data_IF_066852309007
#
_entry.id   IF_066852309007
#
_cell.length_a   1.000
_cell.length_b   1.000
_cell.length_c   1.000
_cell.angle_alpha   90.00
_cell.angle_beta   90.00
_cell.angle_gamma   90.00
#
_symmetry.space_group_name_H-M   'P 1'
#
loop_
_entity.id
_entity.type
_entity.pdbx_description
1 polymer ?
#
# COMPACT_ATOMS: atom_id res chain seq x y z
N UNK A 1 21.55 -30.48 -19.05
CA UNK A 1 20.77 -29.69 -18.92
C UNK A 1 20.30 -29.09 -17.36
N UNK A 2 20.56 -27.97 -17.15
CA UNK A 2 20.06 -27.07 -15.99
C UNK A 2 18.64 -27.38 -15.58
N UNK A 3 18.27 -28.32 -14.10
CA UNK A 3 16.77 -28.65 -13.86
C UNK A 3 15.96 -27.12 -13.73
N UNK A 4 14.69 -27.50 -14.68
CA UNK A 4 14.20 -26.18 -14.25
C UNK A 4 12.75 -26.62 -13.50
N UNK A 5 12.31 -25.75 -12.48
CA UNK A 5 11.54 -25.41 -11.77
C UNK A 5 10.51 -24.68 -11.62
N UNK A 6 8.98 -24.70 -11.47
CA UNK A 6 7.88 -23.86 -11.73
C UNK A 6 7.25 -23.66 -10.59
N UNK A 7 6.68 -22.41 -9.70
CA UNK A 7 5.59 -22.46 -8.90
C UNK A 7 4.36 -22.76 -9.88
N UNK A 8 3.92 -24.01 -8.39
CA UNK A 8 2.64 -24.72 -8.75
C UNK A 8 1.85 -23.83 -7.76
N UNK A 9 0.70 -23.29 -8.47
CA UNK A 9 -0.43 -23.11 -8.27
C UNK A 9 -2.01 -23.34 -8.76
N UNK A 10 -2.60 -22.64 -8.21
CA UNK A 10 -3.93 -23.27 -8.46
C UNK A 10 -4.36 -22.07 -9.53
N UNK A 11 -5.15 -22.75 -11.15
CA UNK A 11 -5.72 -21.82 -12.05
C UNK A 11 -7.13 -21.08 -11.39
N UNK A 12 -7.55 -20.51 -11.10
CA UNK A 12 -8.56 -19.67 -10.12
C UNK A 12 -9.62 -19.36 -11.86
N UNK A 13 -10.74 -20.31 -11.61
CA UNK A 13 -11.76 -20.22 -12.54
C UNK A 13 -12.87 -20.13 -12.10
N UNK A 14 -13.86 -19.25 -12.73
CA UNK A 14 -15.55 -19.50 -12.19
C UNK A 14 -15.97 -20.69 -12.20
N UNK A 15 -17.06 -21.08 -11.73
CA UNK A 15 -18.06 -22.30 -11.80
C UNK A 15 -17.16 -23.95 -10.79
N UNK A 16 -16.07 -23.35 -10.34
CA UNK A 16 -15.23 -24.43 -9.37
C UNK A 16 -15.02 -23.93 -8.31
N UNK A 17 -15.02 -25.11 -6.99
CA UNK A 17 -15.00 -25.10 -5.88
C UNK A 17 -13.83 -24.04 -5.10
N UNK A 18 -14.43 -23.54 -4.02
CA UNK A 18 -13.21 -22.62 -3.47
C UNK A 18 -13.42 -23.53 -1.46
N UNK A 19 -12.38 -23.98 -1.11
CA UNK A 19 -12.39 -24.56 -0.23
C UNK A 19 -11.78 -24.01 0.96
N UNK A 20 -12.70 -23.49 2.40
CA UNK A 20 -12.42 -23.21 3.47
C UNK A 20 -11.57 -23.19 4.31
N UNK A 21 -11.53 -22.81 5.54
CA UNK A 21 -10.50 -23.26 6.56
C UNK A 21 -10.62 -24.52 6.98
N UNK A 22 -9.12 -25.25 6.92
CA UNK A 22 -9.30 -26.41 7.57
C UNK A 22 -10.00 -26.65 8.74
N UNK A 23 -10.66 -28.00 9.09
CA UNK A 23 -11.12 -28.34 10.47
C UNK A 23 -10.77 -29.11 11.47
N UNK A 24 -11.10 -29.17 12.17
CA UNK A 24 -10.85 -30.92 13.22
C UNK A 24 -12.16 -31.58 12.84
N UNK A 25 -11.90 -32.64 13.75
CA UNK A 25 -13.10 -33.82 13.52
C UNK A 25 -14.15 -33.06 14.28
N UNK A 26 -13.66 -32.43 15.46
CA UNK A 26 -15.47 -31.66 15.92
C UNK A 26 -16.00 -30.54 15.20
N UNK A 27 -15.31 -30.49 14.02
CA UNK A 27 -16.14 -28.95 12.96
C UNK A 27 -15.49 -27.72 13.72
N UNK A 28 -14.16 -27.85 14.12
CA UNK A 28 -13.53 -26.59 14.84
C UNK A 28 -12.64 -26.05 13.77
N UNK A 29 -12.64 -24.62 13.59
CA UNK A 29 -10.98 -24.27 12.66
C UNK A 29 -10.13 -24.66 13.52
N UNK A 30 -8.75 -24.86 12.53
CA UNK A 30 -7.61 -25.62 13.03
C UNK A 30 -7.13 -24.55 13.32
N UNK A 31 -6.18 -23.92 14.51
CA UNK A 31 -5.70 -22.74 15.12
C UNK A 31 -4.49 -22.44 14.35
N UNK A 32 -3.78 -23.82 13.95
CA UNK A 32 -2.26 -23.46 13.08
C UNK A 32 -2.63 -24.12 11.07
N UNK A 33 -3.41 -23.37 10.93
CA UNK A 33 -3.48 -24.20 9.54
C UNK A 33 -2.05 -23.72 8.33
N UNK A 34 -1.16 -22.79 9.13
CA UNK A 34 0.26 -22.47 8.36
C UNK A 34 0.97 -23.26 8.11
N UNK A 35 0.90 -24.62 9.03
CA UNK A 35 1.64 -25.93 9.28
C UNK A 35 1.81 -26.60 8.22
N UNK A 36 0.66 -26.40 7.05
CA UNK A 36 0.66 -27.35 6.07
C UNK A 36 1.35 -26.48 4.55
N UNK A 37 2.32 -24.99 4.92
CA UNK A 37 2.91 -24.59 3.94
C UNK A 37 3.76 -24.28 4.13
N UNK A 38 4.97 -24.53 5.62
CA UNK A 38 5.70 -24.02 6.19
C UNK A 38 7.32 -24.69 5.10
N UNK A 39 7.14 -25.61 4.88
CA UNK A 39 8.13 -26.41 4.07
C UNK A 39 8.85 -27.44 5.52
N UNK A 40 7.94 -27.91 6.48
CA UNK A 40 8.20 -28.89 7.47
C UNK A 40 7.09 -29.91 7.87
N UNK A 41 7.12 -31.13 8.11
CA UNK A 41 6.45 -32.10 8.91
C UNK A 41 4.99 -30.99 9.49
N UNK A 42 3.81 -31.66 9.09
CA UNK A 42 3.05 -31.16 10.04
C UNK A 42 2.89 -32.10 11.37
N UNK A 43 2.62 -31.00 12.46
CA UNK A 43 2.23 -31.48 13.92
C UNK A 43 1.09 -31.87 14.33
N UNK A 44 -0.03 -31.32 13.04
CA UNK A 44 -1.57 -31.86 14.03
C UNK A 44 -1.75 -33.20 13.40
N UNK A 45 -2.04 -34.60 14.03
CA UNK A 45 -2.40 -35.49 13.65
C UNK A 45 -3.41 -36.51 13.70
N UNK A 46 -4.61 -35.44 13.89
CA UNK A 46 -6.24 -35.31 13.51
C UNK A 46 -6.71 -35.47 12.42
N UNK A 47 -7.61 -35.97 12.03
CA UNK A 47 -8.28 -35.91 10.88
C UNK A 47 -8.63 -34.31 10.65
N UNK A 48 -8.37 -34.21 9.69
CA UNK A 48 -8.25 -32.89 8.70
C UNK A 48 -9.88 -32.68 7.78
N UNK A 49 -10.53 -32.20 7.66
CA UNK A 49 -12.32 -31.40 7.41
C UNK A 49 -12.05 -30.01 6.78
N UNK A 50 -12.25 -30.24 5.42
CA UNK A 50 -12.38 -29.08 4.46
C UNK A 50 -14.13 -28.75 3.95
N UNK A 51 -14.02 -27.67 4.60
CA UNK A 51 -15.66 -27.32 4.54
C UNK A 51 -15.23 -26.48 3.06
N UNK A 52 -16.62 -26.21 2.48
CA UNK A 52 -17.09 -25.52 1.06
C UNK A 52 -17.10 -23.90 1.44
N UNK A 53 -16.46 -23.34 0.96
CA UNK A 53 -16.63 -21.95 1.01
C UNK A 53 -17.28 -21.28 -0.43
N UNK A 54 -17.12 -22.07 -1.40
CA UNK A 54 -18.00 -21.27 -2.51
C UNK A 54 -18.27 -23.15 -3.16
N UNK A 55 -19.58 -23.39 -3.50
CA UNK A 55 -20.17 -24.74 -4.27
C UNK A 55 -19.64 -24.46 -5.59
N UNK A 56 -19.16 -25.77 -6.77
CA UNK A 56 -18.76 -25.66 -7.82
C UNK A 56 -18.24 -26.71 -8.04
N UNK A 57 -17.45 -27.39 -9.17
CA UNK A 57 -17.08 -28.78 -9.67
C UNK A 57 -15.98 -28.55 -9.05
N UNK A 58 -15.39 -30.06 -8.47
CA UNK A 58 -13.97 -30.44 -7.94
C UNK A 58 -12.94 -30.12 -9.28
N UNK A 59 -12.12 -30.68 -8.40
CA UNK A 59 -10.20 -30.43 -9.20
C UNK A 59 -9.58 -31.10 -8.90
N UNK A 60 -8.37 -31.72 -9.62
CA UNK A 60 -7.65 -32.32 -9.15
C UNK A 60 -6.70 -31.85 -7.86
N UNK A 61 -6.17 -30.62 -8.75
CA UNK A 61 -5.09 -29.35 -7.55
C UNK A 61 -6.29 -28.40 -7.21
N UNK A 62 -6.25 -27.77 -6.23
CA UNK A 62 -6.90 -26.68 -5.59
C UNK A 62 -5.95 -26.40 -4.05
N UNK A 63 -6.02 -24.76 -4.03
CA UNK A 63 -5.97 -24.43 -2.48
C UNK A 63 -7.05 -23.81 -1.72
N UNK A 64 -7.33 -24.70 -0.60
CA UNK A 64 -7.80 -23.99 0.73
C UNK A 64 -7.73 -22.89 0.94
N UNK A 65 -8.05 -22.32 2.34
CA UNK A 65 -7.28 -20.99 2.93
C UNK A 65 -6.38 -21.14 3.16
N UNK A 66 -5.41 -19.63 3.09
CA UNK A 66 -3.86 -19.79 3.75
C UNK A 66 -2.91 -20.55 2.70
N UNK A 67 -3.70 -21.27 1.40
CA UNK A 67 -2.79 -21.46 0.60
C UNK A 67 -2.33 -23.17 0.67
N UNK A 68 -3.15 -23.63 1.37
CA UNK A 68 -3.06 -25.16 1.54
C UNK A 68 -3.60 -26.08 0.46
N UNK A 69 -2.38 -26.52 -0.12
CA UNK A 69 -2.70 -27.26 -1.50
C UNK A 69 -3.66 -28.81 -1.03
N UNK A 70 -4.40 -28.74 -1.62
CA UNK A 70 -5.65 -30.03 -1.63
C UNK A 70 -5.56 -30.62 -2.97
N UNK A 71 -5.09 -31.53 -2.87
CA UNK A 71 -5.07 -32.56 -3.92
C UNK A 71 -5.73 -33.36 -3.71
N UNK A 72 -6.18 -34.54 -5.15
CA UNK A 72 -7.22 -35.92 -5.37
C UNK A 72 -5.71 -36.73 -5.70
N UNK A 73 -6.17 -38.03 -5.23
CA UNK A 73 -5.74 -39.06 -5.18
C UNK A 73 -4.79 -39.30 -6.37
N UNK A 74 -4.83 -38.71 -7.78
CA UNK A 74 -4.29 -38.73 -8.93
C UNK A 74 -3.19 -38.18 -9.07
N UNK A 75 -3.24 -36.73 -8.54
CA UNK A 75 -1.83 -35.84 -8.05
C UNK A 75 -0.87 -36.61 -7.21
N UNK A 76 -2.13 -36.95 -5.62
CA UNK A 76 -1.21 -37.39 -4.71
C UNK A 76 -0.15 -38.53 -5.10
N UNK A 77 -0.86 -39.86 -5.92
CA UNK A 77 -0.35 -40.74 -6.20
C UNK A 77 1.38 -40.19 -7.02
N UNK A 78 0.95 -39.12 -8.09
CA UNK A 78 2.30 -38.59 -8.69
C UNK A 78 3.52 -38.69 -7.94
N UNK A 79 2.94 -37.21 -6.80
CA UNK A 79 4.23 -36.78 -5.77
C UNK A 79 5.02 -37.80 -5.13
N UNK A 80 3.81 -39.01 -4.63
CA UNK A 80 4.45 -40.27 -4.19
C UNK A 80 5.72 -41.02 -4.66
N UNK A 81 5.42 -41.13 -5.96
CA UNK A 81 6.52 -41.75 -7.25
C UNK A 81 7.76 -40.66 -6.84
N UNK A 82 7.12 -39.73 -7.67
CA UNK A 82 8.22 -38.77 -7.90
C UNK A 82 9.38 -38.05 -7.32
N UNK A 83 8.49 -37.91 -5.97
CA UNK A 83 9.03 -37.34 -4.27
C UNK A 83 9.21 -37.30 -3.62
N UNK A 84 9.12 -38.87 -2.87
CA UNK A 84 8.56 -39.57 -1.74
C UNK A 84 9.08 -39.23 -0.42
N UNK A 85 10.68 -38.75 -0.61
CA UNK A 85 10.88 -38.03 0.70
C UNK A 85 10.53 -36.49 1.12
N UNK A 86 10.01 -35.74 -0.42
CA UNK A 86 9.57 -34.56 -0.65
C UNK A 86 8.67 -34.21 0.08
N UNK A 87 7.57 -34.88 0.08
CA UNK A 87 6.45 -34.70 0.58
C UNK A 87 5.05 -35.54 1.28
N UNK A 88 4.67 -34.86 2.11
CA UNK A 88 3.69 -35.54 3.26
C UNK A 88 2.55 -35.56 2.74
N UNK A 89 1.49 -36.79 2.75
CA UNK A 89 0.15 -36.51 2.07
C UNK A 89 -0.38 -36.90 3.04
N UNK A 90 -1.82 -35.88 3.58
CA UNK A 90 -2.10 -35.64 4.92
C UNK A 90 -3.89 -36.25 4.48
N UNK A 91 -4.35 -37.38 4.46
CA UNK A 91 -5.61 -37.54 4.05
C UNK A 91 -6.93 -36.28 4.39
N UNK A 92 -7.49 -36.54 4.15
CA UNK A 92 -8.40 -35.12 4.30
C UNK A 92 -10.19 -35.69 4.11
N UNK A 93 -10.74 -35.06 4.79
CA UNK A 93 -12.31 -35.24 4.01
C UNK A 93 -12.78 -33.97 3.32
N UNK A 94 -13.36 -33.91 1.88
CA UNK A 94 -14.54 -32.58 1.73
C UNK A 94 -15.50 -32.68 1.45
N UNK A 95 -16.04 -31.57 2.15
CA UNK A 95 -17.65 -31.88 2.18
C UNK A 95 -18.44 -31.79 0.82
N UNK A 96 -19.38 -32.63 0.97
CA UNK A 96 -20.90 -32.95 -0.36
C UNK A 96 -19.79 -33.55 -1.23
N UNK A 97 -18.46 -33.99 -1.38
CA UNK A 97 -17.61 -34.67 -2.81
C UNK A 97 -17.33 -35.75 -2.03
N UNK A 98 -17.06 -36.71 -3.05
CA UNK A 98 -16.63 -37.99 -2.66
C UNK A 98 -15.46 -38.36 -3.42
N UNK A 99 -14.10 -39.08 -2.96
CA UNK A 99 -13.17 -38.71 -3.26
C UNK A 99 -12.12 -38.73 -2.42
N UNK A 100 -10.87 -39.65 -2.18
CA UNK A 100 -9.55 -39.47 -1.64
C UNK A 100 -9.24 -38.39 -2.07
N UNK A 101 -9.00 -37.23 -0.99
CA UNK A 101 -8.62 -35.96 -1.41
C UNK A 101 -6.73 -36.08 0.23
N UNK A 102 -6.16 -35.39 -0.45
CA UNK A 102 -5.14 -34.98 0.31
C UNK A 102 -4.97 -33.56 0.60
N UNK A 103 -3.98 -33.42 1.79
CA UNK A 103 -3.01 -32.01 1.87
C UNK A 103 -1.62 -32.93 1.32
N UNK A 104 -1.52 -31.73 0.18
CA UNK A 104 0.14 -32.19 -0.16
C UNK A 104 1.12 -30.85 0.23
N UNK A 105 1.69 -31.65 1.21
CA UNK A 105 2.65 -30.83 2.40
C UNK A 105 3.51 -30.95 1.76
N UNK A 106 4.77 -29.72 1.33
CA UNK A 106 6.14 -30.10 0.73
C UNK A 106 7.28 -29.86 2.29
N UNK A 107 7.78 -30.92 2.44
CA UNK A 107 8.63 -30.80 3.77
C UNK A 107 9.92 -30.44 3.47
N UNK A 108 10.25 -29.91 2.87
CA UNK A 108 11.67 -28.75 2.54
C UNK A 108 11.21 -27.31 2.24
N UNK A 109 11.98 -26.63 3.45
CA UNK A 109 11.72 -25.07 2.80
C UNK A 109 13.70 -24.91 2.30
N UNK A 110 13.67 -23.83 1.40
CA UNK A 110 14.82 -23.93 0.93
C UNK A 110 15.39 -22.43 0.86
N UNK A 111 16.84 -22.14 1.26
CA UNK A 111 17.01 -20.71 0.79
C UNK A 111 17.53 -20.69 -0.59
N UNK A 112 16.31 -20.19 -1.17
CA UNK A 112 17.22 -20.05 -2.71
C UNK A 112 16.54 -18.68 -3.97
N UNK A 113 15.62 -18.60 -2.66
CA UNK A 113 15.22 -16.82 -3.72
C UNK A 113 16.55 -15.81 -4.28
N UNK A 114 16.13 -16.12 -5.77
CA UNK A 114 17.20 -15.08 -6.12
C UNK A 114 16.69 -13.49 -6.51
N UNK A 115 17.37 -12.78 -5.28
CA UNK A 115 16.53 -11.34 -5.64
C UNK A 115 16.94 -10.64 -6.65
N UNK A 116 18.14 -10.87 -7.07
CA UNK A 116 18.78 -10.08 -8.09
C UNK A 116 18.55 -10.50 -9.54
N UNK A 117 17.61 -11.82 -9.68
CA UNK A 117 16.92 -12.13 -10.68
C UNK A 117 15.55 -12.75 -10.56
N UNK A 118 14.31 -11.84 -9.77
CA UNK A 118 13.38 -11.71 -9.46
C UNK A 118 12.57 -10.11 -9.85
N UNK A 119 11.73 -10.08 -10.52
CA UNK A 119 10.86 -8.62 -10.81
C UNK A 119 11.01 -7.71 -9.95
N UNK A 120 10.50 -7.91 -8.64
CA UNK A 120 10.77 -6.72 -7.55
C UNK A 120 10.33 -7.63 -6.41
N UNK A 121 11.09 -6.96 -5.10
CA UNK A 121 11.33 -7.43 -3.67
C UNK A 121 10.73 -6.16 -3.14
N UNK A 122 9.65 -6.27 -2.16
CA UNK A 122 9.33 -5.82 -1.10
C UNK A 122 9.81 -6.34 0.39
N UNK A 123 10.46 -5.60 1.10
CA UNK A 123 10.42 -6.01 2.61
C UNK A 123 9.83 -5.03 3.40
N UNK A 124 8.84 -5.83 4.33
CA UNK A 124 8.59 -5.12 5.83
C UNK A 124 9.86 -3.95 6.23
N UNK A 125 9.13 -2.69 6.75
CA UNK A 125 9.90 -1.85 7.13
C UNK A 125 9.33 -1.30 8.91
N UNK A 126 10.29 -1.09 9.19
CA UNK A 126 10.34 -0.50 11.08
C UNK A 126 8.65 0.04 10.61
N UNK A 127 7.85 0.88 9.66
CA UNK A 127 7.28 1.85 9.56
C UNK A 127 5.83 1.29 9.37
N UNK A 128 6.34 0.35 9.03
CA UNK A 128 4.60 -0.86 8.65
C UNK A 128 3.95 -1.39 10.08
N UNK A 129 5.06 -0.90 11.01
CA UNK A 129 4.10 -1.29 12.33
C UNK A 129 4.62 -2.93 12.70
N UNK A 130 4.96 -3.68 12.03
CA UNK A 130 5.35 -5.11 12.56
C UNK A 130 6.94 -5.56 13.01
N UNK A 131 7.36 -4.97 13.92
CA UNK A 131 8.79 -5.40 14.13
C UNK A 131 9.38 -7.01 13.67
N UNK A 132 8.79 -7.76 14.43
CA UNK A 132 9.22 -9.50 13.90
C UNK A 132 9.01 -9.86 12.53
N UNK A 133 8.51 -8.81 11.28
CA UNK A 133 8.65 -9.21 10.22
C UNK A 133 9.66 -8.05 9.56
N UNK A 134 10.52 -7.13 10.05
CA UNK A 134 11.28 -6.49 9.16
C UNK A 134 12.30 -6.58 8.73
N UNK A 135 12.60 -6.68 7.46
CA UNK A 135 13.50 -7.32 6.94
C UNK A 135 13.21 -8.68 5.79
N UNK A 136 12.50 -9.12 5.84
CA UNK A 136 11.15 -10.43 5.45
C UNK A 136 10.78 -9.49 4.78
N UNK A 137 10.39 -10.29 3.37
CA UNK A 137 9.40 -10.01 2.17
C UNK A 137 8.12 -9.71 2.49
N UNK A 138 7.46 -8.47 2.40
CA UNK A 138 6.36 -8.20 2.33
C UNK A 138 5.74 -8.71 1.22
N UNK A 139 6.08 -8.31 -0.17
CA UNK A 139 5.98 -8.47 -1.42
C UNK A 139 7.15 -9.56 -2.01
N UNK A 140 6.68 -10.60 -3.43
CA UNK A 140 8.03 -10.54 -4.50
C UNK A 140 7.20 -10.88 -5.50
N UNK A 141 7.28 -10.27 -6.53
CA UNK A 141 6.55 -10.45 -8.02
C UNK A 141 7.86 -10.97 -9.10
N UNK A 142 7.26 -11.69 -10.07
CA UNK A 142 8.30 -12.41 -10.53
C UNK A 142 9.00 -13.17 -10.00
N UNK A 143 8.96 -13.97 -9.27
CA UNK A 143 9.57 -14.34 -8.68
C UNK A 143 10.79 -15.58 -9.19
N UNK A 144 12.05 -15.01 -9.25
CA UNK A 144 13.18 -16.20 -9.61
C UNK A 144 14.02 -17.03 -8.51
N UNK A 145 14.61 -18.22 -8.66
CA UNK A 145 15.44 -18.79 -7.75
C UNK A 145 16.87 -18.99 -8.07
N UNK A 146 17.73 -19.19 -7.81
CA UNK A 146 18.61 -19.98 -7.85
C UNK A 146 18.75 -21.42 -7.62
N UNK A 147 18.71 -21.94 -9.12
CA UNK A 147 18.91 -23.23 -9.48
C UNK A 147 20.36 -24.31 -8.34
N UNK A 148 20.95 -23.65 -8.14
CA UNK A 148 22.42 -24.26 -7.39
C UNK A 148 22.40 -24.22 -6.04
N UNK A 149 21.33 -23.36 -5.21
CA UNK A 149 20.86 -24.03 -3.93
C UNK A 149 20.08 -25.10 -3.67
N UNK A 150 19.27 -25.72 -4.23
CA UNK A 150 18.16 -26.63 -4.80
C UNK A 150 18.46 -27.75 -4.16
N UNK A 151 19.80 -28.19 -4.92
CA UNK A 151 20.43 -29.62 -4.94
C UNK A 151 19.48 -30.62 -5.79
N UNK A 152 18.57 -31.39 -4.69
CA UNK A 152 18.11 -32.86 -5.60
C UNK A 152 16.80 -33.02 -5.55
N UNK A 153 16.51 -31.78 -4.53
CA UNK A 153 14.74 -31.20 -4.23
C UNK A 153 14.04 -31.46 -5.62
N UNK A 154 12.93 -32.18 -5.43
CA UNK A 154 11.96 -31.68 -6.49
C UNK A 154 10.59 -31.38 -6.39
N UNK A 155 10.62 -31.21 -4.91
CA UNK A 155 9.09 -30.69 -4.24
C UNK A 155 9.79 -29.75 -3.03
N UNK A 156 9.53 -28.57 -2.98
CA UNK A 156 9.98 -27.68 -1.69
C UNK A 156 9.06 -25.92 -1.80
N UNK A 157 9.36 -25.62 -0.48
CA UNK A 157 8.40 -24.10 -0.68
C UNK A 157 10.17 -23.45 -0.61
N UNK A 158 10.13 -22.21 -1.45
CA UNK A 158 11.40 -21.12 -0.74
C UNK A 158 11.13 -20.60 1.03
N UNK A 159 12.57 -20.62 1.77
CA UNK A 159 12.40 -20.80 3.07
C UNK A 159 11.78 -19.37 2.78
N UNK A 160 12.13 -18.05 2.36
CA UNK A 160 11.95 -16.31 2.50
C UNK A 160 10.69 -16.41 1.89
N UNK A 161 9.51 -17.26 1.01
CA UNK A 161 8.89 -16.87 0.48
C UNK A 161 7.67 -18.12 0.38
N UNK A 162 7.44 -18.62 1.56
CA UNK A 162 6.93 -20.04 1.80
C UNK A 162 5.12 -20.29 1.46
N UNK A 163 4.71 -18.83 0.29
CA UNK A 163 3.64 -18.85 -0.26
C UNK A 163 3.86 -19.93 -1.89
N UNK A 164 4.82 -20.02 -1.94
CA UNK A 164 4.71 -20.76 -3.39
C UNK A 164 5.59 -22.16 -3.16
N UNK A 165 4.91 -22.71 -3.68
CA UNK A 165 4.73 -24.23 -3.92
C UNK A 165 5.81 -24.39 -4.95
N UNK A 166 7.07 -24.87 -4.90
CA UNK A 166 7.82 -25.48 -6.69
C UNK A 166 8.43 -27.11 -6.87
N UNK A 167 7.66 -26.85 -7.73
CA UNK A 167 8.68 -28.36 -8.14
C UNK A 167 8.96 -28.19 -9.80
N UNK A 168 9.96 -29.18 -9.71
CA UNK A 168 10.73 -29.49 -11.11
C UNK A 168 9.71 -30.11 -11.92
N UNK A 169 10.43 -29.57 -13.38
CA UNK A 169 10.05 -29.69 -14.54
C UNK A 169 9.30 -31.44 -14.56
N UNK A 170 10.04 -32.36 -13.88
CA UNK A 170 9.25 -34.15 -14.11
C UNK A 170 8.10 -33.83 -13.70
N UNK A 171 7.83 -33.36 -12.30
CA UNK A 171 6.38 -33.19 -12.21
C UNK A 171 5.96 -32.36 -12.75
N UNK A 172 5.90 -31.32 -12.92
CA UNK A 172 5.08 -30.46 -13.92
C UNK A 172 4.64 -31.38 -15.15
N UNK A 173 5.58 -31.88 -15.96
CA UNK A 173 5.49 -32.80 -16.92
C UNK A 173 4.66 -34.33 -17.39
N UNK A 174 4.63 -34.29 -15.57
CA UNK A 174 3.60 -35.68 -15.17
C UNK A 174 1.89 -35.65 -14.96
N UNK A 175 2.30 -34.48 -14.10
CA UNK A 175 0.76 -33.47 -14.01
C UNK A 175 0.29 -33.01 -15.59
N UNK A 176 1.04 -32.72 -16.30
CA UNK A 176 0.37 -32.34 -17.88
C UNK A 176 0.09 -33.24 -18.15
N UNK A 177 0.73 -34.34 -18.58
CA UNK A 177 0.72 -35.51 -19.65
C UNK A 177 -0.35 -36.70 -18.89
N UNK A 178 -0.95 -36.20 -17.28
CA UNK A 178 -2.23 -37.08 -16.87
C UNK A 178 -3.16 -36.42 -16.36
N UNK A 179 -2.90 -35.19 -17.48
CA UNK A 179 -4.46 -34.37 -17.50
C UNK A 179 -4.59 -34.05 -16.28
N UNK A 180 -4.09 -33.49 -15.42
CA UNK A 180 -4.20 -32.70 -13.96
C UNK A 180 -5.19 -31.64 -14.11
N UNK A 181 -6.57 -31.51 -13.59
CA UNK A 181 -7.48 -30.14 -13.61
C UNK A 181 -6.84 -29.42 -12.37
N UNK A 182 -7.08 -27.60 -12.50
CA UNK A 182 -6.35 -27.02 -11.76
C UNK A 182 -5.48 -26.62 -11.26
N UNK A 183 -4.68 -26.83 -11.88
CA UNK A 183 -2.57 -26.95 -11.51
C UNK A 183 -2.40 -25.59 -12.75
N UNK A 184 -1.61 -24.65 -12.25
CA UNK A 184 -0.88 -23.53 -13.37
C UNK A 184 0.26 -23.91 -13.14
N UNK A 185 1.19 -23.51 -13.77
CA UNK A 185 2.53 -23.56 -13.32
C UNK A 185 3.19 -22.21 -14.29
N UNK A 186 3.80 -21.43 -13.55
CA UNK A 186 4.85 -20.55 -13.39
C UNK A 186 6.25 -20.97 -13.57
N UNK A 187 7.59 -20.81 -14.72
CA UNK A 187 8.61 -21.06 -14.44
C UNK A 187 9.58 -19.76 -13.73
N UNK A 188 10.02 -20.56 -12.59
CA UNK A 188 10.65 -19.48 -11.68
C UNK A 188 12.27 -19.60 -11.78
N UNK A 189 12.80 -20.23 -13.10
CA UNK A 189 14.29 -20.91 -13.43
C UNK A 189 14.55 -19.58 -14.40
N UNK A 190 15.71 -19.58 -15.17
CA UNK A 190 16.12 -19.08 -16.40
C UNK A 190 15.99 -16.59 -15.81
N UNK A 191 16.27 -16.30 -16.93
CA UNK A 191 16.17 -15.15 -17.02
C UNK A 191 14.73 -14.52 -16.55
N UNK A 192 14.99 -13.57 -16.28
CA UNK A 192 13.40 -12.67 -15.81
C UNK A 192 12.88 -12.40 -17.48
N UNK A 193 11.96 -12.50 -17.45
CA UNK A 193 10.76 -11.86 -18.69
C UNK A 193 10.70 -10.63 -18.51
N UNK A 194 10.89 -9.64 -17.56
CA UNK A 194 10.92 -8.47 -17.53
C UNK A 194 12.54 -7.73 -17.88
N UNK A 195 12.19 -6.25 -19.14
CA UNK A 195 13.16 -5.87 -19.62
C UNK A 195 14.36 -5.14 -18.17
N UNK A 196 15.44 -5.56 -18.25
CA UNK A 196 16.97 -5.50 -17.24
C UNK A 196 16.51 -3.57 -17.21
N UNK A 197 16.29 -3.13 -18.36
CA UNK A 197 15.94 -1.75 -17.98
C UNK A 197 14.60 -1.00 -17.05
N UNK A 198 13.87 -1.42 -17.59
CA UNK A 198 12.46 -0.98 -16.74
C UNK A 198 12.83 -1.61 -15.26
N UNK A 199 13.31 -2.82 -14.82
CA UNK A 199 13.46 -3.33 -14.00
C UNK A 199 14.58 -2.42 -12.94
N UNK A 200 15.33 -1.70 -13.51
CA UNK A 200 16.55 -0.55 -13.02
C UNK A 200 15.60 0.67 -12.82
N UNK A 201 14.71 0.91 -13.86
CA UNK A 201 13.61 2.50 -13.55
C UNK A 201 12.82 1.94 -12.52
N UNK A 202 12.58 1.02 -11.70
CA UNK A 202 11.43 0.75 -10.90
C UNK A 202 12.18 0.48 -9.82
N UNK A 203 13.10 0.18 -9.81
CA UNK A 203 14.12 0.34 -8.47
C UNK A 203 14.62 1.42 -8.09
N UNK A 204 14.70 2.18 -9.01
CA UNK A 204 15.23 3.61 -9.02
C UNK A 204 14.15 4.42 -8.85
N UNK A 205 13.64 4.29 -9.06
CA UNK A 205 11.89 5.18 -9.06
C UNK A 205 11.58 5.16 -7.16
N UNK A 206 11.43 3.61 -7.30
CA UNK A 206 11.58 3.17 -5.54
C UNK A 206 12.44 4.03 -4.57
N UNK A 207 13.14 3.83 -4.98
CA UNK A 207 15.03 4.73 -4.30
C UNK A 207 14.68 5.80 -3.78
N UNK A 208 14.24 6.44 -5.32
CA UNK A 208 13.92 8.36 -4.87
C UNK A 208 12.49 8.42 -3.96
N UNK A 209 11.46 7.44 -3.97
CA UNK A 209 10.17 7.80 -3.83
C UNK A 209 10.38 7.61 -2.08
N UNK A 210 11.22 6.60 -1.91
CA UNK A 210 11.44 6.13 -0.38
C UNK A 210 12.21 7.07 0.58
N UNK A 211 13.41 7.77 -0.33
CA UNK A 211 14.15 8.76 0.35
C UNK A 211 13.48 10.51 0.71
N UNK A 212 12.65 10.35 -0.51
CA UNK A 212 11.65 11.83 -0.46
C UNK A 212 10.52 11.19 1.21
N UNK A 213 10.01 10.41 0.96
CA UNK A 213 8.85 9.73 1.91
C UNK A 213 9.42 9.84 3.62
N UNK A 214 10.79 9.36 3.24
CA UNK A 214 11.68 9.44 4.82
C UNK A 214 11.71 10.82 5.19
N UNK A 215 12.52 11.95 4.59
CA UNK A 215 12.62 13.18 4.89
C UNK A 215 11.60 13.70 5.23
N UNK A 216 10.56 13.55 4.43
CA UNK A 216 9.09 14.54 4.58
C UNK A 216 8.34 13.69 6.18
N UNK A 217 8.71 12.39 6.40
CA UNK A 217 7.91 12.00 7.47
C UNK A 217 9.13 12.00 8.78
N UNK A 218 10.18 12.07 8.92
CA UNK A 218 11.06 13.20 9.66
C UNK A 218 10.81 14.16 10.06
N UNK A 219 10.45 15.16 8.84
CA UNK A 219 9.94 16.46 9.70
C UNK A 219 8.51 16.85 9.56
N UNK A 220 7.62 15.24 9.46
CA UNK A 220 6.15 15.60 10.27
C UNK A 220 6.12 15.30 11.79
N UNK A 221 7.33 14.28 11.88
CA UNK A 221 7.68 13.73 13.13
C UNK A 221 7.83 14.90 14.38
N UNK A 222 8.72 16.08 13.73
CA UNK A 222 9.28 17.11 13.89
C UNK A 222 8.16 18.01 14.72
N UNK A 223 7.13 18.02 13.81
CA UNK A 223 5.71 18.63 14.00
C UNK A 223 4.98 18.68 15.02
N UNK A 224 5.13 17.15 15.74
CA UNK A 224 3.82 16.64 16.57
C UNK A 224 4.23 15.56 16.80
N UNK A 225 3.25 14.47 17.35
CA UNK A 225 2.70 13.80 17.44
C UNK A 225 2.20 12.62 16.38
N UNK A 226 2.83 12.53 15.47
CA UNK A 226 2.01 11.67 13.86
C UNK A 226 1.02 10.29 14.52
N UNK A 227 -0.13 10.61 14.08
CA UNK A 227 -1.35 9.94 14.29
C UNK A 227 -0.43 8.25 13.43
N UNK A 228 -0.79 7.18 14.22
CA UNK A 228 -0.05 5.70 13.36
C UNK A 228 -1.10 5.35 12.35
N UNK A 229 -1.01 4.92 11.29
CA UNK A 229 -1.64 3.89 10.21
C UNK A 229 -2.98 5.42 9.35
N UNK A 230 -2.64 6.52 9.62
CA UNK A 230 -3.67 7.93 8.98
C UNK A 230 -2.62 8.35 8.05
N UNK A 231 -2.60 7.28 6.89
CA UNK A 231 -2.23 7.89 5.35
C UNK A 231 -4.18 7.74 5.16
N UNK A 232 -4.48 8.83 5.21
CA UNK A 232 -6.29 9.42 4.49
C UNK A 232 -5.89 8.93 3.28
N UNK A 233 -6.69 7.66 2.44
CA UNK A 233 -7.07 7.62 1.10
C UNK A 233 -5.84 7.92 0.11
N UNK A 234 -5.18 6.71 -0.35
CA UNK A 234 -4.32 6.60 -0.87
C UNK A 234 -4.79 6.77 -2.47
N UNK A 235 -5.35 7.91 -3.18
CA UNK A 235 -6.15 7.84 -3.81
C UNK A 235 -4.74 7.87 -5.37
N UNK A 236 -5.23 6.34 -5.95
CA UNK A 236 -4.13 6.12 -7.34
C UNK A 236 -4.14 7.27 -8.68
N UNK A 237 -3.29 8.03 -9.24
CA UNK A 237 -3.85 8.86 -9.87
C UNK A 237 -3.92 10.26 -9.74
N UNK A 238 -4.25 11.27 -10.98
CA UNK A 238 -4.03 12.52 -11.04
C UNK A 238 -2.79 13.42 -11.07
N UNK A 239 -2.74 14.53 -10.97
CA UNK A 239 -2.33 15.71 -10.92
C UNK A 239 -0.84 15.64 -10.52
N UNK A 240 -0.80 14.91 -8.58
CA UNK A 240 0.09 14.77 -8.47
C UNK A 240 1.96 14.49 -8.52
N UNK A 241 2.94 14.57 -8.10
CA UNK A 241 4.25 14.54 -9.00
C UNK A 241 4.44 13.03 -8.97
N UNK A 242 3.72 12.27 -8.29
CA UNK A 242 3.88 10.56 -7.70
C UNK A 242 2.55 9.67 -8.46
N UNK A 243 1.80 10.51 -8.90
CA UNK A 243 0.85 9.66 -9.31
C UNK A 243 0.10 9.25 -7.74
N UNK A 244 0.18 9.79 -6.69
CA UNK A 244 0.05 9.22 -4.99
C UNK A 244 -0.74 10.64 -4.77
N UNK A 245 -2.26 10.48 -3.89
CA UNK A 245 -2.29 11.64 -3.00
C UNK A 245 -2.20 10.97 -0.96
N UNK A 246 -1.94 11.91 -0.52
CA UNK A 246 -2.04 11.23 0.52
C UNK A 246 -1.47 12.43 1.78
N UNK A 247 -2.47 12.32 2.73
CA UNK A 247 -2.40 13.31 3.80
C UNK A 247 -1.93 12.32 5.28
N UNK A 248 -1.44 13.01 5.74
CA UNK A 248 -0.63 12.73 7.73
C UNK A 248 -1.84 13.91 8.63
N UNK A 249 -2.07 13.03 9.62
CA UNK A 249 -2.57 13.56 10.88
C UNK A 249 -1.51 14.10 11.79
N UNK A 250 -1.21 14.96 12.10
CA UNK A 250 -0.06 15.55 13.54
C UNK A 250 -0.74 16.12 14.85
N UNK A 251 -0.64 15.57 16.11
CA UNK A 251 -1.33 16.04 16.97
C UNK A 251 -0.51 17.31 17.49
N UNK A 252 -0.91 17.86 17.57
CA UNK A 252 0.24 19.51 17.91
C UNK A 252 -0.01 19.28 19.71
N UNK A 253 1.00 19.70 20.33
CA UNK A 253 1.21 19.58 21.46
C UNK A 253 0.28 20.99 22.22
N UNK A 254 -0.11 21.67 21.35
CA UNK A 254 -1.36 22.90 21.71
C UNK A 254 -3.14 22.30 21.48
N UNK A 255 -2.85 20.63 21.44
CA UNK A 255 -3.96 20.21 21.68
C UNK A 255 -4.69 20.43 20.34
N UNK A 256 -4.00 21.13 18.97
CA UNK A 256 -4.76 20.87 17.79
C UNK A 256 -4.44 19.90 17.02
N UNK A 257 -5.61 19.80 16.35
CA UNK A 257 -5.15 19.00 14.41
C UNK A 257 -4.45 19.47 13.70
N UNK A 258 -3.43 19.55 12.89
CA UNK A 258 -2.91 19.84 11.98
C UNK A 258 -3.16 18.59 11.08
N UNK A 259 -3.60 18.90 9.83
CA UNK A 259 -3.43 18.04 8.35
C UNK A 259 -2.52 18.63 7.41
N UNK A 260 -1.54 17.72 6.82
CA UNK A 260 -0.50 18.21 6.26
C UNK A 260 -0.82 16.72 4.96
N UNK A 261 -0.49 17.43 3.79
CA UNK A 261 -0.21 16.55 2.67
C UNK A 261 1.03 15.85 2.46
N UNK A 262 0.77 14.78 1.82
CA UNK A 262 1.66 14.05 2.02
C UNK A 262 2.36 13.75 0.17
N UNK A 263 2.67 14.18 -0.51
CA UNK A 263 2.75 14.05 -1.93
C UNK A 263 2.77 15.37 -3.18
N UNK A 264 2.71 16.41 -2.71
CA UNK A 264 2.88 17.22 -3.74
C UNK A 264 4.31 18.10 -3.68
N UNK A 265 5.29 17.38 -2.70
CA UNK A 265 6.65 17.56 -2.86
C UNK A 265 7.38 15.81 -3.49
N UNK A 266 6.40 14.76 -3.99
CA UNK A 266 7.01 13.76 -3.97
C UNK A 266 8.33 14.15 -5.36
N UNK A 267 9.09 12.79 -6.35
CA UNK A 267 10.09 13.03 -6.80
C UNK A 267 8.86 13.05 -7.94
N UNK A 268 9.15 13.35 -9.26
CA UNK A 268 8.35 13.15 -10.16
C UNK A 268 8.79 11.80 -11.05
N UNK A 269 7.64 11.23 -11.07
CA UNK A 269 7.36 9.73 -10.83
C UNK A 269 8.39 9.28 -12.42
N UNK A 270 8.97 10.44 -13.70
CA UNK A 270 9.45 10.08 -14.97
C UNK A 270 11.07 10.60 -15.08
N UNK A 271 11.05 10.87 -13.89
CA UNK A 271 12.65 11.69 -13.56
C UNK A 271 13.65 10.94 -12.84
N UNK A 272 14.32 10.01 -13.27
CA UNK A 272 15.31 9.02 -12.31
C UNK A 272 16.59 9.20 -12.64
N UNK A 273 17.30 10.13 -12.96
CA UNK A 273 18.46 10.58 -13.33
C UNK A 273 18.94 11.35 -11.95
N UNK A 274 18.18 12.05 -11.02
CA UNK A 274 18.22 12.78 -10.01
C UNK A 274 17.28 12.83 -8.93
N UNK A 275 17.06 13.00 -7.84
CA UNK A 275 15.98 13.45 -6.83
C UNK A 275 15.55 14.77 -7.13
N UNK A 276 14.33 15.02 -7.28
CA UNK A 276 13.37 15.54 -7.47
C UNK A 276 12.63 16.33 -6.12
N UNK A 277 12.51 17.87 -5.46
CA UNK A 277 11.53 17.86 -4.42
C UNK A 277 9.81 18.40 -5.18
N UNK A 278 9.46 17.54 -6.22
CA UNK A 278 7.97 17.65 -6.78
C UNK A 278 7.99 18.85 -7.33
N UNK A 279 6.36 19.77 -6.87
CA UNK A 279 6.20 20.69 -7.07
C UNK A 279 7.07 22.00 -5.72
N UNK A 280 7.79 21.22 -5.03
CA UNK A 280 8.19 22.22 -4.10
C UNK A 280 7.45 22.67 -2.96
N UNK A 281 6.52 22.11 -2.60
CA UNK A 281 5.76 22.52 -1.46
C UNK A 281 4.47 21.33 -1.31
N UNK A 282 4.61 21.66 0.33
CA UNK A 282 3.32 20.56 1.16
C UNK A 282 2.35 21.87 1.89
N UNK A 283 0.95 21.65 1.39
CA UNK A 283 0.12 22.21 2.26
C UNK A 283 -0.23 21.76 4.19
N UNK A 284 -0.37 22.51 4.85
CA UNK A 284 -0.47 22.41 5.80
C UNK A 284 -2.09 23.31 6.49
N UNK A 285 -2.85 22.77 7.25
CA UNK A 285 -4.01 22.96 7.98
C UNK A 285 -4.45 22.42 9.21
N UNK A 286 -4.27 23.28 10.20
CA UNK A 286 -4.59 23.05 11.37
C UNK A 286 -5.91 23.88 11.84
N UNK A 287 -6.66 23.17 12.98
CA UNK A 287 -7.60 23.28 13.65
C UNK A 287 -7.72 23.26 15.07
N UNK A 288 -8.18 24.05 15.93
CA UNK A 288 -8.75 23.38 17.16
C UNK A 288 -9.55 22.54 17.83
N UNK A 289 -11.01 22.47 16.25
CA UNK A 289 -12.11 21.94 16.58
C UNK A 289 -11.76 20.01 16.40
N UNK A 290 -12.56 19.70 17.36
CA UNK A 290 -12.75 18.11 17.25
C UNK A 290 -13.49 17.27 16.14
N UNK A 291 -12.76 16.78 15.57
CA UNK A 291 -13.26 16.27 14.18
C UNK A 291 -13.16 14.38 14.46
N UNK A 292 -14.63 13.91 14.62
CA UNK A 292 -14.26 12.69 15.26
C UNK A 292 -14.45 12.02 13.90
N UNK A 293 -14.80 12.10 12.95
CA UNK A 293 -14.59 11.11 11.73
C UNK A 293 -13.62 12.02 10.39
N UNK A 294 -12.55 12.04 10.82
CA UNK A 294 -11.16 12.85 10.52
C UNK A 294 -11.41 13.35 9.27
N UNK A 295 -11.56 11.33 8.27
CA UNK A 295 -11.17 11.02 6.85
C UNK A 295 -12.38 12.39 6.39
N UNK A 296 -13.45 12.09 6.42
CA UNK A 296 -14.70 13.25 5.91
C UNK A 296 -14.83 14.25 6.67
N UNK A 297 -14.10 14.97 7.47
CA UNK A 297 -14.00 16.52 7.71
C UNK A 297 -14.12 17.53 7.05
N UNK A 298 -14.41 18.49 6.98
CA UNK A 298 -14.27 19.28 6.29
C UNK A 298 -13.10 20.16 6.16
N UNK A 299 -11.75 19.66 7.21
CA UNK A 299 -10.36 20.29 7.00
C UNK A 299 -9.91 19.38 5.88
N UNK A 300 -9.88 18.14 6.08
CA UNK A 300 -9.62 17.12 5.04
C UNK A 300 -9.74 17.29 3.62
N UNK A 301 -11.18 17.55 3.32
CA UNK A 301 -12.04 18.05 2.31
C UNK A 301 -11.61 19.03 1.73
N UNK A 302 -11.42 20.20 2.57
CA UNK A 302 -11.04 21.40 2.04
C UNK A 302 -9.47 21.43 1.34
N UNK A 303 -8.64 20.95 2.19
CA UNK A 303 -7.25 20.52 1.93
C UNK A 303 -7.09 19.96 0.74
N UNK A 304 -7.58 18.69 0.47
CA UNK A 304 -7.60 17.76 -0.74
C UNK A 304 -8.17 18.86 -2.17
N UNK A 305 -8.59 19.43 -1.79
CA UNK A 305 -9.18 20.46 -2.97
C UNK A 305 -8.38 21.41 -3.46
N UNK A 306 -7.68 21.93 -2.23
CA UNK A 306 -6.62 22.70 -2.43
C UNK A 306 -5.78 22.15 -3.31
N UNK A 307 -5.42 21.50 -2.76
CA UNK A 307 -4.21 20.70 -3.16
C UNK A 307 -4.49 20.19 -4.45
N UNK A 308 -5.72 19.38 -4.77
CA UNK A 308 -6.11 19.01 -6.34
C UNK A 308 -6.33 19.95 -7.60
N UNK A 309 -6.13 21.44 -6.87
CA UNK A 309 -6.07 22.49 -7.84
C UNK A 309 -4.85 23.20 -8.06
N UNK A 310 -3.92 23.20 -6.94
CA UNK A 310 -2.98 23.47 -7.14
C UNK A 310 -1.61 22.24 -8.20
N UNK A 311 -2.12 21.00 -8.09
CA UNK A 311 -1.64 20.31 -8.92
C UNK A 311 -2.01 19.98 -10.53
N UNK A 312 -3.43 20.41 -10.61
CA UNK A 312 -3.82 20.90 -11.87
C UNK A 312 -3.00 21.76 -12.71
N UNK A 313 -3.17 22.72 -12.04
CA UNK A 313 -3.05 24.34 -12.32
C UNK A 313 -1.53 25.11 -12.24
N UNK A 314 -0.51 24.96 -13.37
CA UNK A 314 0.42 25.54 -13.42
C UNK A 314 0.40 26.87 -13.06
N UNK A 315 -0.47 27.95 -13.52
CA UNK A 315 -0.71 29.29 -13.15
C UNK A 315 -0.84 29.40 -11.93
N UNK A 316 -1.03 28.62 -11.06
CA UNK A 316 -1.77 28.62 -9.53
C UNK A 316 -0.41 28.52 -8.81
N UNK A 317 0.20 27.51 -9.03
CA UNK A 317 1.47 27.08 -8.61
C UNK A 317 2.76 28.39 -8.84
N UNK A 318 2.85 29.33 -10.09
CA UNK A 318 3.32 29.89 -10.34
C UNK A 318 3.30 31.23 -9.55
N UNK A 319 1.92 31.00 -8.79
CA UNK A 319 1.37 32.19 -8.16
C UNK A 319 1.63 32.22 -6.93
N UNK A 320 1.73 31.21 -6.46
CA UNK A 320 1.83 30.21 -5.21
C UNK A 320 3.20 30.93 -4.67
N UNK A 321 4.31 30.11 -5.27
CA UNK A 321 5.80 30.54 -5.65
C UNK A 321 5.79 32.49 -5.04
N UNK A 322 5.10 32.91 -5.65
CA UNK A 322 4.90 34.51 -5.58
C UNK A 322 4.93 34.76 -4.24
N UNK A 323 4.56 34.60 -3.03
CA UNK A 323 4.05 34.71 -1.71
C UNK A 323 3.00 34.06 -1.34
N UNK A 324 2.25 34.94 -1.22
CA UNK A 324 0.65 34.37 -0.41
C UNK A 324 -0.30 34.34 -1.72
N UNK A 325 -1.53 33.70 -1.45
CA UNK A 325 -1.93 33.46 -3.25
C UNK A 325 -3.64 33.25 -1.90
N UNK A 326 -4.59 33.85 -2.50
CA UNK A 326 -6.38 33.45 -2.44
C UNK A 326 -7.07 32.24 -3.38
N UNK A 327 -7.85 31.92 -3.44
CA UNK A 327 -8.56 31.06 -4.06
C UNK A 327 -10.10 30.36 -3.50
N UNK A 328 -10.39 30.19 -4.12
CA UNK A 328 -11.81 29.25 -4.34
C UNK A 328 -11.76 28.19 -4.74
N UNK A 329 -12.58 27.16 -4.08
CA UNK A 329 -12.96 25.81 -4.36
C UNK A 329 -13.94 25.42 -4.15
N UNK A 330 -14.60 24.50 -4.97
CA UNK A 330 -15.90 23.42 -4.33
C UNK A 330 -16.30 23.29 -3.09
N UNK A 331 -17.83 23.82 -2.40
CA UNK A 331 -18.03 24.11 -0.94
C UNK A 331 -19.00 22.70 -1.10
N UNK A 332 -18.99 21.91 -1.61
CA UNK A 332 -19.84 20.25 -1.25
C UNK A 332 -19.06 19.74 0.29
N UNK A 333 -20.17 19.59 1.06
CA UNK A 333 -19.57 18.97 2.41
C UNK A 333 -19.00 20.03 3.06
N UNK A 334 -18.59 20.53 3.03
CA UNK A 334 -17.98 21.82 3.62
C UNK A 334 -19.38 22.41 4.30
N UNK A 335 -19.13 23.19 5.58
CA UNK A 335 -19.33 23.89 6.47
C UNK A 335 -20.12 25.39 5.80
N UNK A 336 -21.69 25.00 5.83
CA UNK A 336 -21.93 26.03 5.07
C UNK A 336 -21.80 27.84 5.98
N UNK A 337 -21.14 28.21 7.09
CA UNK A 337 -20.78 29.45 7.35
C UNK A 337 -19.22 29.92 6.70
N UNK A 338 -18.77 28.70 6.15
CA UNK A 338 -17.51 28.69 5.13
C UNK A 338 -17.81 29.66 3.49
N UNK A 339 -19.27 28.98 3.01
CA UNK A 339 -19.66 28.84 2.08
C UNK A 339 -20.59 30.56 1.09
N UNK A 340 -19.93 30.32 0.06
CA UNK A 340 -20.23 31.95 -0.48
C UNK A 340 -21.37 31.59 -0.98
N UNK A 341 -22.26 32.45 -1.50
CA UNK A 341 -23.86 32.42 -1.70
C UNK A 341 -23.27 31.60 -3.55
N UNK A 342 -22.24 31.26 -4.04
CA UNK A 342 -22.44 30.52 -4.73
C UNK A 342 -22.15 29.52 -4.76
N UNK A 343 -21.77 28.55 -3.67
CA UNK A 343 -21.57 27.26 -2.98
C UNK A 343 -20.21 26.93 -3.09
N UNK A 344 -19.37 27.86 -3.07
CA UNK A 344 -17.36 28.28 -2.89
C UNK A 344 -17.20 28.24 -1.64
N UNK A 345 -15.70 27.82 -1.43
CA UNK A 345 -15.23 27.72 0.03
C UNK A 345 -13.62 28.93 -0.57
N UNK A 346 -13.59 29.91 0.16
CA UNK A 346 -12.04 30.63 0.01
C UNK A 346 -11.37 30.18 1.31
N UNK A 347 -9.58 30.01 0.53
CA UNK A 347 -8.65 29.52 1.34
C UNK A 347 -8.11 30.64 0.71
N UNK A 348 -7.13 31.41 2.09
CA UNK A 348 -6.00 31.79 1.85
C UNK A 348 -4.73 31.06 2.12
N UNK A 349 -3.51 30.88 1.20
CA UNK A 349 -2.32 30.23 0.82
C UNK A 349 -1.46 31.24 1.57
N UNK A 350 -0.50 30.45 2.33
CA UNK A 350 1.47 30.51 2.33
C UNK A 350 1.15 31.75 3.79
N UNK A 351 0.18 31.97 4.62
CA UNK A 351 0.40 33.15 5.90
C UNK A 351 1.84 32.82 6.90
N UNK A 352 2.46 33.54 7.03
CA UNK A 352 3.55 33.62 7.39
C UNK A 352 3.47 33.29 9.28
N UNK A 353 3.70 31.98 10.13
CA UNK A 353 3.46 32.11 11.10
C UNK A 353 4.90 31.37 11.92
N UNK A 354 4.69 32.01 13.51
CA UNK A 354 5.72 31.41 13.76
C UNK A 354 5.82 30.21 14.61
N UNK A 355 4.65 29.07 14.17
CA UNK A 355 4.47 27.90 15.27
C UNK A 355 4.93 26.89 14.47
N UNK A 356 4.93 26.94 13.06
CA UNK A 356 5.62 25.99 11.62
C UNK A 356 6.40 26.73 10.68
N UNK A 357 7.36 25.82 10.58
CA UNK A 357 8.77 26.29 9.95
C UNK A 357 8.30 26.21 8.32
N UNK A 358 8.69 27.40 8.08
CA UNK A 358 8.45 28.04 6.49
C UNK A 358 8.64 27.16 5.77
N UNK A 359 9.89 25.95 5.69
CA UNK A 359 10.64 24.89 4.67
C UNK A 359 11.33 24.16 5.26
N UNK A 360 11.21 22.78 4.61
CA UNK A 360 12.10 21.72 5.03
C UNK A 360 12.82 21.41 4.17
N UNK A 361 14.15 20.80 4.46
CA UNK A 361 14.98 20.36 2.92
C UNK A 361 14.45 18.47 2.81
N UNK A 362 14.42 17.96 1.64
CA UNK A 362 14.11 16.89 1.03
C UNK A 362 15.39 16.16 -0.12
N UNK A 363 15.62 15.46 -0.53
CA UNK A 363 16.35 14.87 -1.37
C UNK A 363 15.81 15.51 -2.76
N UNK A 364 16.27 16.48 -3.20
CA UNK A 364 16.64 17.08 -4.74
C UNK A 364 15.81 18.49 -4.46
N UNK A 365 15.49 19.37 -3.23
CA UNK A 365 15.18 20.41 -2.89
C UNK A 365 15.15 20.97 -1.77
N UNK A 366 14.59 21.99 -1.23
CA UNK A 366 13.54 22.74 -0.14
C UNK A 366 12.80 22.47 -0.71
N UNK A 367 11.90 21.90 0.32
CA UNK A 367 10.23 22.16 0.11
C UNK A 367 9.27 23.62 0.92
N UNK A 368 8.79 23.86 0.60
CA UNK A 368 7.68 25.26 1.55
C UNK A 368 6.54 24.24 2.00
N UNK A 369 6.57 24.40 3.16
CA UNK A 369 5.39 24.30 3.86
C UNK A 369 4.46 25.55 3.96
N UNK A 370 3.28 25.64 3.10
CA UNK A 370 2.06 26.48 2.88
C UNK A 370 1.26 26.33 3.52
N UNK A 371 0.71 26.87 4.37
CA UNK A 371 -0.18 27.35 5.64
C UNK A 371 -1.40 27.08 4.37
N UNK A 372 -2.36 26.45 4.90
CA UNK A 372 -3.94 27.09 4.06
C UNK A 372 -5.20 27.35 5.25
N UNK A 373 -5.50 28.48 4.84
CA UNK A 373 -6.04 29.39 6.18
C UNK A 373 -7.81 29.27 5.39
N UNK A 374 -8.99 28.58 5.94
CA UNK A 374 -10.14 28.74 5.39
C UNK A 374 -10.71 30.45 5.85
N UNK A 375 -11.00 30.97 4.77
CA UNK A 375 -11.82 32.32 4.51
C UNK A 375 -13.42 32.08 5.22
N UNK A 376 -14.45 33.20 5.85
CA UNK A 376 -15.19 33.45 6.19
C UNK A 376 -16.12 34.29 4.72
N UNK A 377 -17.11 33.93 4.11
CA UNK A 377 -17.23 35.08 2.97
C UNK A 377 -17.38 36.12 2.90
N UNK A 378 -17.60 36.88 4.60
CA UNK A 378 -17.28 38.02 4.72
C UNK A 378 -16.00 38.90 4.55
N UNK A 379 -14.73 37.90 4.86
CA UNK A 379 -13.60 38.09 4.79
C UNK A 379 -12.79 38.42 3.89
N UNK A 380 -13.26 37.21 2.72
CA UNK A 380 -12.97 37.11 1.18
C UNK A 380 -13.72 38.44 0.32
N UNK A 381 -15.14 38.91 1.04
CA UNK A 381 -15.95 39.65 0.03
C UNK A 381 -14.84 41.14 0.94
N UNK A 382 -14.51 41.30 1.53
CA UNK A 382 -13.54 42.67 2.34
C UNK A 382 -12.05 42.57 1.51
N UNK A 383 -11.71 41.45 1.83
CA UNK A 383 -10.26 41.10 0.90
C UNK A 383 -10.35 41.72 -0.29
N UNK A 384 -11.10 41.32 -1.26
CA UNK A 384 -11.59 41.41 -2.94
C UNK A 384 -11.62 43.31 -2.54
N UNK A 385 -12.17 43.60 -2.14
CA UNK A 385 -12.76 45.22 -1.88
C UNK A 385 -11.45 45.83 -1.83
N UNK A 386 -10.40 45.53 -1.05
CA UNK A 386 -8.80 45.96 -0.58
C UNK A 386 -8.11 45.75 -2.12
N UNK A 387 -8.13 45.13 -3.34
CA UNK A 387 -7.58 44.83 -4.36
C UNK A 387 -5.99 44.81 -3.36
N UNK A 388 -5.11 45.12 -4.74
CA UNK A 388 -4.06 44.44 -3.98
C UNK A 388 -3.00 45.04 -2.96
N UNK A 389 -2.98 43.50 -1.81
CA UNK A 389 -2.59 44.11 -0.66
C UNK A 389 -3.67 43.74 0.35
N UNK A 390 -4.53 43.07 0.28
CA UNK A 390 -5.65 42.88 1.20
C UNK A 390 -5.47 41.50 1.61
N UNK A 391 -4.92 40.61 0.97
CA UNK A 391 -4.71 39.50 1.42
C UNK A 391 -3.41 39.40 2.46
N UNK A 392 -2.26 40.44 2.36
CA UNK A 392 -1.62 40.58 3.44
C UNK A 392 -1.74 41.29 4.47
N UNK A 393 -2.89 42.17 4.60
CA UNK A 393 -3.46 42.79 5.52
C UNK A 393 -4.31 42.01 6.17
N UNK A 394 -5.21 41.13 5.24
CA UNK A 394 -6.31 39.95 5.85
C UNK A 394 -5.29 39.12 6.69
N UNK A 395 -4.38 38.78 6.50
CA UNK A 395 -3.13 37.98 7.33
C UNK A 395 -2.74 38.31 8.58
N UNK A 396 -2.26 39.59 8.34
CA UNK A 396 -2.06 40.37 9.80
C UNK A 396 -3.10 40.75 10.49
N UNK A 397 -4.38 40.91 10.02
CA UNK A 397 -5.60 40.74 11.54
C UNK A 397 -6.08 39.33 11.64
N UNK A 398 -5.69 38.49 11.24
CA UNK A 398 -5.89 37.36 11.50
C UNK A 398 -4.68 37.12 12.65
N UNK A 399 -3.62 37.10 12.69
CA UNK A 399 -2.27 37.44 13.81
C UNK A 399 -2.55 37.89 14.57
N UNK A 400 -3.28 39.19 14.48
CA UNK A 400 -3.44 40.58 15.43
C UNK A 400 -4.71 39.85 16.29
N UNK A 401 -5.77 38.82 15.98
CA UNK A 401 -6.53 38.42 16.26
C UNK A 401 -6.34 37.06 17.26
N UNK A 402 -5.26 36.69 17.33
CA UNK A 402 -4.99 34.96 17.83
C UNK A 402 -5.19 34.07 16.94
N UNK A 403 -5.64 34.23 16.06
CA UNK A 403 -5.78 33.26 14.97
C UNK A 403 -5.05 32.94 13.94
N UNK A 404 -3.99 33.57 13.77
CA UNK A 404 -2.91 33.27 12.40
C UNK A 404 -3.46 32.18 11.61
N UNK A 405 -2.45 31.33 11.44
CA UNK A 405 -3.06 30.08 10.02
C UNK A 405 -4.03 29.11 10.80
N UNK A 406 -4.72 29.30 12.06
CA UNK A 406 -5.60 28.41 12.62
C UNK A 406 -6.78 28.27 12.10
N UNK A 407 -7.07 27.15 11.09
CA UNK A 407 -8.69 27.62 10.59
C UNK A 407 -9.73 26.88 11.51
N UNK A 408 -10.60 27.36 11.60
CA UNK A 408 -12.12 27.33 11.74
C UNK A 408 -13.37 27.17 10.96
N UNK A 409 -14.59 26.14 11.44
CA UNK A 409 -15.43 26.13 10.74
C UNK A 409 -16.54 27.43 10.50
N UNK A 410 -15.96 27.98 11.91
CA UNK A 410 -16.88 29.42 12.23
C UNK A 410 -16.51 30.39 12.93
N UNK A 411 -16.58 31.31 13.14
CA UNK A 411 -15.65 32.46 13.82
C UNK A 411 -16.10 34.00 13.72
N UNK A 412 -16.32 34.76 14.98
CA UNK A 412 -16.68 36.20 14.72
C UNK A 412 -15.07 36.72 13.35
N UNK A 413 -16.16 37.48 12.47
CA UNK A 413 -14.90 37.92 11.65
C UNK A 413 -13.86 39.17 11.93
N UNK A 414 -12.19 38.73 11.04
CA UNK A 414 -11.56 39.94 11.41
C UNK A 414 -11.69 41.32 11.18
N UNK A 415 -12.88 41.39 10.02
CA UNK A 415 -12.86 42.38 9.03
C UNK A 415 -13.62 43.39 9.56
#
# INVERSE_FOLDING_TARGET
MAVRYFDLAEDVAEGFWCLGHPLDSEGRELDDPWQFTRGALAHFTGQVRFPLSLEGKARDFSHAAFGTPVVHARVASLFKELAPEGVELIPVEVDSHSGPYFILNATRAIACVDVEASEEVNYWKEEDGFPEKVGTFFSLYGMRIDPSKVGDAKVFRPSEWDVALIVSEDIKEAMERAGITGAKFKEVTGPSTVDPVMRAETKKRRELWDQAQAARESFWRGLGTLEAGSVISMVLGGDWPAGSQAWRVIRRPSGNTLVVTDGLSAPFADILDRPTAGFGFELAMETPEALPDLEKSWLVQLLERVGNELAGHEKLRGALERGTLSMEVAGTHLPETLLTQEGRAAVLLGMATDSLPARFPVPGGDVRLVTVKALLPSELKWMLQQGRGGAAELARRFTEAGDGHVSRSWRQPVV
#
